data_IF_182350384923
#
_entry.id   IF_182350384923
#
_cell.length_a   1.000
_cell.length_b   1.000
_cell.length_c   1.000
_cell.angle_alpha   90.00
_cell.angle_beta   90.00
_cell.angle_gamma   90.00
#
_symmetry.space_group_name_H-M   'P 1'
#
loop_
_entity.id
_entity.type
_entity.pdbx_description
1 polymer ?
#
# COMPACT_ATOMS: atom_id res chain seq x y z
N UNK A 1 4.01 6.83 24.26
CA UNK A 1 4.59 5.88 23.81
C UNK A 1 5.13 5.03 24.64
N UNK A 2 4.86 3.95 24.08
CA UNK A 2 5.52 2.63 25.29
C UNK A 2 6.89 2.32 24.98
N UNK A 3 7.56 2.92 25.98
CA UNK A 3 9.54 1.77 25.90
C UNK A 3 9.17 0.39 25.77
N UNK A 4 8.30 0.02 26.65
CA UNK A 4 8.43 -1.27 27.06
C UNK A 4 7.92 -2.01 25.35
N UNK A 5 6.84 -1.96 24.79
CA UNK A 5 6.64 -2.31 23.34
C UNK A 5 7.78 -2.62 22.46
N UNK A 6 7.94 -1.13 22.23
CA UNK A 6 9.38 -1.25 21.42
C UNK A 6 10.49 -1.75 21.60
N UNK A 7 10.95 -2.00 22.97
CA UNK A 7 12.40 -2.99 23.62
C UNK A 7 12.00 -4.20 23.07
N UNK A 8 10.54 -4.63 23.62
CA UNK A 8 10.08 -6.22 22.59
C UNK A 8 9.61 -6.29 21.37
N UNK A 9 9.82 -5.64 20.48
CA UNK A 9 9.31 -5.25 18.87
C UNK A 9 10.87 -6.26 18.59
N UNK A 10 12.11 -5.33 19.11
CA UNK A 10 13.48 -5.82 18.75
C UNK A 10 13.75 -7.25 18.97
N UNK A 11 13.69 -7.51 20.13
CA UNK A 11 14.12 -8.70 20.87
C UNK A 11 12.81 -10.26 19.73
N UNK A 12 12.02 -9.49 20.00
CA UNK A 12 10.66 -10.54 19.56
C UNK A 12 10.56 -11.11 17.55
N UNK A 13 11.07 -10.18 16.91
CA UNK A 13 11.26 -9.69 15.48
C UNK A 13 12.67 -10.44 15.22
N UNK A 14 13.58 -10.15 16.29
CA UNK A 14 15.07 -10.97 16.04
C UNK A 14 14.63 -12.09 15.73
N UNK A 15 14.09 -13.05 16.59
CA UNK A 15 14.19 -14.40 16.45
C UNK A 15 12.80 -15.07 15.74
N UNK A 16 11.75 -14.25 15.25
CA UNK A 16 11.01 -14.70 14.17
C UNK A 16 11.30 -14.34 12.97
N UNK A 17 12.04 -13.84 12.35
CA UNK A 17 12.33 -13.21 10.39
C UNK A 17 12.31 -12.46 10.48
N UNK A 18 11.47 -11.67 11.32
CA UNK A 18 11.21 -10.06 10.40
C UNK A 18 12.63 -9.25 10.87
N UNK A 19 12.42 -8.71 9.16
CA UNK A 19 13.79 -8.23 8.86
C UNK A 19 13.61 -6.95 8.07
N UNK A 20 14.60 -6.26 7.53
CA UNK A 20 14.51 -4.94 6.86
C UNK A 20 13.25 -4.26 7.43
N UNK A 21 12.41 -3.56 5.76
CA UNK A 21 11.00 -2.86 6.22
C UNK A 21 10.25 -3.08 6.89
N UNK A 22 9.88 -4.70 6.89
CA UNK A 22 8.87 -4.41 7.91
C UNK A 22 9.43 -4.49 9.43
N UNK A 23 10.52 -4.31 10.05
CA UNK A 23 11.13 -4.29 11.61
C UNK A 23 11.06 -2.78 11.40
N UNK A 24 11.70 -2.24 10.79
CA UNK A 24 11.35 -0.79 11.22
C UNK A 24 10.40 -0.27 10.61
N UNK A 25 8.98 -0.86 10.25
CA UNK A 25 8.05 -0.31 10.28
C UNK A 25 7.10 -1.01 11.63
N UNK A 26 7.34 -2.06 11.86
CA UNK A 26 6.74 -2.29 13.29
C UNK A 26 7.74 -1.44 14.45
N UNK A 27 8.60 -1.07 14.60
CA UNK A 27 9.16 -0.50 15.30
C UNK A 27 8.64 0.96 15.38
N UNK A 28 8.32 1.69 14.25
CA UNK A 28 8.18 2.68 13.86
C UNK A 28 6.31 2.88 14.26
N UNK A 29 5.59 1.63 14.19
CA UNK A 29 4.55 1.55 14.75
C UNK A 29 4.63 1.57 16.44
N UNK A 30 5.33 0.67 16.79
CA UNK A 30 5.73 0.69 18.74
C UNK A 30 5.95 2.01 19.21
N UNK A 31 6.57 3.04 18.53
CA UNK A 31 7.38 4.22 19.02
C UNK A 31 5.57 5.15 19.87
N UNK A 32 4.79 4.70 18.20
CA UNK A 32 3.60 5.57 18.23
C UNK A 32 2.64 4.46 19.14
N UNK A 33 2.70 3.85 19.98
CA UNK A 33 2.12 2.78 20.21
C UNK A 33 1.49 3.20 21.86
N UNK A 34 0.47 3.21 22.54
CA UNK A 34 0.31 3.56 23.94
C UNK A 34 0.68 1.64 24.75
N UNK A 35 0.07 1.63 25.85
CA UNK A 35 0.74 0.23 26.75
C UNK A 35 -0.05 -0.63 26.05
N UNK A 36 -1.33 -0.70 25.51
CA UNK A 36 -2.01 -1.68 24.41
C UNK A 36 -1.76 -2.05 23.15
N UNK A 37 -0.70 -1.74 22.78
CA UNK A 37 -0.17 -1.37 21.64
C UNK A 37 -1.17 -0.82 20.25
N UNK A 38 -1.72 -0.13 20.88
CA UNK A 38 -2.66 0.93 20.22
C UNK A 38 -1.70 2.21 19.50
N UNK A 39 -1.73 2.19 18.11
CA UNK A 39 -1.12 3.42 17.54
C UNK A 39 -1.94 3.73 16.01
N UNK A 40 -1.74 4.96 15.82
CA UNK A 40 -2.46 6.03 14.48
C UNK A 40 -1.80 6.35 13.67
N UNK A 41 -0.66 6.35 13.15
CA UNK A 41 0.18 7.10 12.35
C UNK A 41 -0.12 6.85 10.37
N UNK A 42 -0.44 7.96 9.86
CA UNK A 42 -0.65 7.42 8.85
C UNK A 42 0.40 7.07 7.93
N UNK A 43 -0.04 6.38 7.06
CA UNK A 43 0.67 5.69 5.94
C UNK A 43 1.66 6.96 5.51
N UNK A 44 1.74 7.56 4.89
CA UNK A 44 2.59 9.17 4.61
C UNK A 44 3.20 9.73 5.53
N UNK A 45 2.45 9.54 7.02
CA UNK A 45 3.65 9.36 8.00
C UNK A 45 4.48 8.65 8.08
N UNK A 46 4.71 7.67 7.93
CA UNK A 46 5.66 6.10 8.14
C UNK A 46 6.19 6.29 6.73
N UNK A 47 5.58 6.67 5.88
CA UNK A 47 6.55 7.17 4.07
C UNK A 47 7.75 7.90 4.65
N UNK A 48 7.41 8.89 4.99
CA UNK A 48 7.96 10.20 5.50
C UNK A 48 9.05 10.14 6.44
N UNK A 49 8.94 9.28 7.13
CA UNK A 49 9.83 9.17 8.18
C UNK A 49 10.91 8.10 8.05
N UNK A 50 10.49 7.23 7.71
CA UNK A 50 10.90 5.67 7.00
C UNK A 50 12.02 5.48 5.60
N UNK A 51 11.71 6.85 4.85
CA UNK A 51 12.03 7.13 3.38
C UNK A 51 11.31 5.98 2.70
N UNK A 52 10.66 5.24 3.14
CA UNK A 52 10.19 4.14 2.54
C UNK A 52 8.53 4.26 1.13
N UNK A 53 8.74 3.59 0.23
CA UNK A 53 8.14 3.78 -0.79
C UNK A 53 6.36 3.85 0.05
N UNK A 54 5.51 4.06 -0.31
CA UNK A 54 3.73 3.95 0.11
C UNK A 54 3.51 2.30 -0.20
N UNK A 55 3.93 1.86 -1.50
CA UNK A 55 3.69 0.47 -1.56
C UNK A 55 4.54 -0.50 -0.98
N UNK A 56 5.52 -0.25 -0.51
CA UNK A 56 6.24 -1.03 0.65
C UNK A 56 5.90 -1.44 1.74
N UNK A 57 5.47 -0.05 2.25
CA UNK A 57 5.40 0.19 3.58
C UNK A 57 3.51 -0.59 3.65
N UNK A 58 2.62 -0.43 2.63
CA UNK A 58 1.50 -0.98 2.36
C UNK A 58 1.60 -2.56 2.09
N UNK A 59 2.66 -3.58 2.00
CA UNK A 59 2.87 -4.58 1.48
C UNK A 59 3.85 -4.85 2.68
N UNK A 60 4.63 -4.58 3.66
CA UNK A 60 5.07 -4.74 4.78
C UNK A 60 3.75 -4.86 5.98
N UNK A 61 3.23 -3.59 6.32
CA UNK A 61 1.91 -4.48 6.78
C UNK A 61 0.99 -5.35 6.47
N UNK A 62 0.42 -5.44 5.84
CA UNK A 62 -0.45 -6.74 4.39
C UNK A 62 0.46 -7.90 5.29
N UNK A 63 1.84 -8.09 5.27
CA UNK A 63 2.40 -9.40 5.49
C UNK A 63 2.28 -9.36 6.99
N UNK A 64 2.71 -8.43 7.65
CA UNK A 64 2.54 -8.31 9.41
C UNK A 64 1.29 -8.60 10.02
N UNK A 65 0.25 -8.28 8.63
CA UNK A 65 -0.93 -8.68 9.55
C UNK A 65 -1.16 -10.34 9.09
N UNK A 66 -1.01 -10.66 8.06
CA UNK A 66 -1.63 -12.02 7.76
C UNK A 66 -0.59 -12.78 8.69
N UNK A 67 1.01 -12.59 9.01
CA UNK A 67 1.54 -13.47 9.82
C UNK A 67 1.11 -13.03 11.54
N UNK A 68 -0.05 -12.53 12.14
CA UNK A 68 -0.55 -12.41 13.35
C UNK A 68 0.34 -11.01 14.11
N UNK A 69 1.09 -10.02 13.71
CA UNK A 69 1.97 -8.99 14.39
C UNK A 69 1.02 -8.13 15.27
N UNK A 70 0.49 -7.76 14.02
CA UNK A 70 -0.53 -6.83 14.10
C UNK A 70 -1.94 -7.19 13.43
N UNK A 71 -2.88 -6.17 13.97
CA UNK A 71 -4.54 -5.94 13.11
C UNK A 71 -4.36 -4.56 13.21
N UNK A 72 -5.35 -4.15 11.68
CA UNK A 72 -5.68 -2.71 10.86
C UNK A 72 -7.16 -2.74 11.25
N UNK A 73 -7.42 -1.36 11.51
CA UNK A 73 -8.79 -1.16 11.64
C UNK A 73 -8.95 -0.18 10.37
N UNK A 74 -9.88 -0.25 9.76
CA UNK A 74 -9.96 0.86 9.28
C UNK A 74 -10.91 1.72 9.61
N UNK A 75 -10.87 3.11 9.63
CA UNK A 75 -11.06 4.17 10.09
C UNK A 75 -11.78 5.23 9.52
N UNK A 76 -13.20 5.70 8.92
CA UNK A 76 -14.10 6.32 8.35
C UNK A 76 -14.69 7.50 9.17
N UNK A 77 -14.31 8.47 8.80
CA UNK A 77 -14.87 9.81 9.32
C UNK A 77 -16.35 10.50 8.18
N UNK A 78 -17.42 9.93 8.34
CA UNK A 78 -18.05 10.38 6.88
C UNK A 78 -17.66 10.00 5.44
N UNK A 79 -17.66 10.50 4.86
CA UNK A 79 -17.04 10.21 3.76
C UNK A 79 -15.71 10.95 3.79
N UNK A 80 -14.98 11.19 4.35
CA UNK A 80 -13.79 11.33 4.76
C UNK A 80 -12.73 9.91 5.07
N UNK A 81 -11.95 9.31 3.94
CA UNK A 81 -11.14 8.64 5.04
C UNK A 81 -9.87 9.35 5.96
N UNK A 82 -10.37 8.46 7.55
CA UNK A 82 -9.00 9.08 8.30
C UNK A 82 -7.87 7.71 7.98
N UNK A 83 -6.60 8.30 8.84
CA UNK A 83 -5.52 7.23 8.69
C UNK A 83 -5.97 5.58 10.16
N UNK A 84 -6.09 4.69 9.51
CA UNK A 84 -6.18 3.58 9.85
C UNK A 84 -5.70 3.45 11.30
N UNK A 85 -6.17 2.81 12.05
CA UNK A 85 -5.70 2.26 13.65
C UNK A 85 -5.20 1.13 13.28
N UNK A 86 -3.99 0.80 14.27
CA UNK A 86 -3.12 -0.20 14.18
C UNK A 86 -2.90 -0.68 15.70
N UNK A 87 -3.12 -1.72 15.90
CA UNK A 87 -2.99 -3.05 16.99
C UNK A 87 -1.83 -3.78 16.78
N UNK A 88 -0.95 -3.72 17.86
CA UNK A 88 0.10 -4.75 17.57
C UNK A 88 -0.24 -5.42 18.67
N UNK A 89 -0.06 -7.14 18.76
CA UNK A 89 -0.39 -7.74 19.27
C UNK A 89 1.04 -7.77 20.77
N UNK A 90 0.27 -6.98 21.51
CA UNK A 90 1.60 -6.63 22.59
C UNK A 90 1.79 -8.19 23.21
N UNK A 91 0.64 -8.96 23.64
CA UNK A 91 1.02 -10.69 24.38
C UNK A 91 1.51 -11.21 23.82
N UNK A 92 1.82 -11.54 22.39
CA UNK A 92 2.91 -12.11 21.75
C UNK A 92 4.36 -11.44 21.37
N UNK A 93 4.02 -10.14 21.25
CA UNK A 93 5.52 -9.72 21.45
C UNK A 93 6.53 -9.80 22.93
N UNK A 94 5.67 -9.48 24.00
CA UNK A 94 5.82 -10.07 25.49
C UNK A 94 6.46 -11.34 25.44
N UNK A 95 5.84 -12.16 25.34
CA UNK A 95 5.88 -13.78 25.24
C UNK A 95 7.31 -13.83 24.31
N UNK A 96 7.29 -13.56 22.98
CA UNK A 96 8.10 -13.88 22.24
C UNK A 96 9.44 -13.44 22.66
N UNK A 97 10.15 -11.96 23.07
CA UNK A 97 10.76 -10.96 23.75
C UNK A 97 11.55 -12.07 25.24
N UNK A 98 10.46 -12.63 25.74
CA UNK A 98 10.84 -13.44 27.05
C UNK A 98 11.70 -14.81 26.70
N UNK A 99 11.00 -15.59 25.99
CA UNK A 99 11.91 -16.55 25.29
C UNK A 99 13.04 -16.22 25.13
N UNK A 100 13.05 -15.12 23.92
CA UNK A 100 14.50 -15.19 23.50
C UNK A 100 15.52 -14.58 24.73
N UNK A 101 15.07 -13.38 25.66
CA UNK A 101 15.99 -13.18 27.00
C UNK A 101 15.69 -14.34 27.47
N UNK A 102 15.62 -15.61 27.62
CA UNK A 102 15.92 -16.60 28.58
C UNK A 102 16.77 -17.55 27.84
N UNK A 103 16.77 -17.69 26.20
CA UNK A 103 17.44 -18.04 25.26
C UNK A 103 19.23 -17.88 25.76
N UNK A 104 18.92 -16.21 25.48
CA UNK A 104 20.14 -15.39 25.35
C UNK A 104 21.14 -15.57 26.81
N UNK A 105 20.18 -15.65 27.41
CA UNK A 105 20.74 -15.96 29.33
C UNK A 105 21.66 -16.84 29.75
N UNK A 106 20.80 -18.31 28.94
CA UNK A 106 20.89 -19.60 29.23
C UNK A 106 22.77 -19.94 28.21
N UNK A 107 22.42 -19.03 27.23
CA UNK A 107 23.80 -19.37 26.23
C UNK A 107 25.06 -18.79 26.81
N UNK A 108 24.69 -17.33 27.44
CA UNK A 108 25.23 -16.69 28.39
C UNK A 108 26.02 -17.60 29.63
N UNK A 109 25.02 -18.25 29.69
CA UNK A 109 25.87 -19.15 31.24
C UNK A 109 26.39 -20.22 30.57
N UNK A 110 26.23 -21.11 29.80
CA UNK A 110 26.62 -21.66 29.04
C UNK A 110 28.12 -21.89 28.61
N UNK A 111 28.49 -20.55 28.35
CA UNK A 111 29.45 -19.93 27.99
C UNK A 111 30.58 -19.87 29.15
N UNK A 112 29.78 -19.28 30.18
CA UNK A 112 30.38 -18.96 31.36
C UNK A 112 30.62 -20.59 31.99
N UNK A 113 29.87 -21.31 32.22
CA UNK A 113 30.47 -22.17 32.51
C UNK A 113 31.35 -23.52 31.34
N UNK A 114 31.62 -23.34 30.43
CA UNK A 114 32.28 -23.87 29.27
C UNK A 114 33.74 -23.17 28.91
N UNK A 115 33.60 -21.91 29.54
CA UNK A 115 35.11 -21.15 29.78
C UNK A 115 35.96 -21.67 31.11
N UNK A 116 36.81 -22.81 30.79
CA UNK A 116 38.04 -23.14 31.45
C UNK A 116 39.30 -22.82 31.42
N UNK A 117 39.92 -21.87 32.27
CA UNK A 117 40.81 -21.36 32.52
C UNK A 117 41.72 -21.10 31.64
N UNK A 118 42.49 -19.75 31.61
CA UNK A 118 43.80 -19.48 31.28
C UNK A 118 44.77 -19.45 32.26
N UNK A 119 45.43 -20.47 33.01
CA UNK A 119 46.22 -20.13 33.90
C UNK A 119 46.23 -18.89 35.20
N UNK A 120 46.34 -19.13 36.23
CA UNK A 120 46.62 -17.83 37.37
C UNK A 120 47.97 -16.97 36.93
N UNK A 121 47.56 -15.71 36.81
CA UNK A 121 48.46 -14.91 36.89
C UNK A 121 47.61 -13.72 37.37
N UNK A 122 48.27 -13.36 38.93
CA UNK A 122 47.78 -12.99 39.60
C UNK A 122 46.98 -11.38 39.32
N UNK A 123 46.18 -11.09 40.04
CA UNK A 123 45.71 -9.26 39.81
C UNK A 123 46.53 -8.81 40.41
N UNK A 124 47.48 -8.20 40.06
CA UNK A 124 48.37 -6.81 41.18
C UNK A 124 47.36 -5.87 41.24
N UNK A 125 47.28 -5.90 42.58
CA UNK A 125 46.42 -4.84 43.13
C UNK A 125 47.69 -3.78 43.19
N UNK A 126 46.81 -2.84 41.90
CA UNK A 126 47.53 -1.58 42.52
C UNK A 126 46.31 -0.48 42.57
N UNK A 127 45.98 -0.23 43.75
CA UNK A 127 45.06 0.99 44.18
C UNK A 127 44.86 1.96 43.47
N UNK A 128 43.58 2.56 43.63
CA UNK A 128 43.35 4.25 42.89
C UNK A 128 43.18 4.19 44.12
N UNK A 129 44.10 5.45 44.77
CA UNK A 129 44.18 5.83 45.91
C UNK A 129 42.97 7.27 45.50
N UNK A 130 42.22 7.10 47.12
CA UNK A 130 41.43 7.88 47.27
C UNK A 130 41.87 9.73 47.51
N UNK A 131 40.97 10.65 46.18
CA UNK A 131 41.34 11.80 46.69
C UNK A 131 39.88 12.56 46.05
N UNK A 132 39.61 13.30 47.43
CA UNK A 132 38.13 13.59 47.32
C UNK A 132 37.62 14.31 45.90
N UNK A 133 36.79 14.93 45.38
CA UNK A 133 36.49 16.02 44.89
C UNK A 133 35.51 17.04 45.88
N UNK A 134 36.59 18.07 46.33
CA UNK A 134 36.09 19.31 46.98
C UNK A 134 35.53 20.15 46.07
N UNK A 135 34.24 20.46 46.35
CA UNK A 135 33.66 22.28 45.56
C UNK A 135 34.44 23.09 45.90
N UNK A 136 34.50 24.00 44.49
CA UNK A 136 34.24 24.96 44.74
C UNK A 136 33.89 25.95 42.67
N UNK A 137 32.56 26.86 42.68
CA UNK A 137 32.41 26.90 41.45
C UNK A 137 33.22 27.79 40.47
N UNK A 138 32.85 27.58 39.36
CA UNK A 138 33.54 28.62 38.44
C UNK A 138 33.03 30.58 38.14
N UNK A 139 33.93 30.94 38.40
CA UNK A 139 33.65 32.60 37.72
C UNK A 139 35.11 33.48 37.53
N UNK A 140 35.06 33.50 35.75
CA UNK A 140 34.89 35.03 35.29
C UNK A 140 35.83 34.99 34.32
N UNK A 141 35.27 35.90 33.25
CA UNK A 141 35.89 36.76 32.40
C UNK A 141 37.14 35.96 31.47
N UNK A 142 37.02 36.36 30.04
CA UNK A 142 38.06 36.41 29.27
C UNK A 142 38.00 36.46 27.66
N UNK A 143 37.25 37.09 27.32
CA UNK A 143 37.46 37.80 25.95
C UNK A 143 38.08 37.17 24.43
N UNK A 144 37.18 36.89 23.25
CA UNK A 144 37.05 37.83 22.14
C UNK A 144 38.35 37.70 21.04
N UNK A 145 37.82 37.13 19.94
CA UNK A 145 37.19 37.47 18.96
C UNK A 145 37.57 36.98 17.42
N UNK A 146 36.71 36.63 16.55
CA UNK A 146 35.45 37.39 16.12
C UNK A 146 35.94 36.54 14.76
N UNK A 147 34.31 37.14 14.18
CA UNK A 147 33.65 36.55 12.69
C UNK A 147 32.98 35.83 11.58
N UNK A 148 31.77 35.45 12.10
CA UNK A 148 31.08 35.76 10.84
C UNK A 148 31.24 35.40 9.21
N UNK A 149 30.08 34.52 8.41
CA UNK A 149 28.10 35.45 8.93
C UNK A 149 27.71 34.40 8.46
N UNK A 150 26.18 34.12 8.50
CA UNK A 150 25.19 34.76 8.08
C UNK A 150 23.86 33.91 8.47
N UNK A 151 23.16 35.23 8.97
CA UNK A 151 21.11 35.23 8.47
C UNK A 151 20.63 33.74 8.99
N UNK A 152 19.25 33.80 9.21
CA UNK A 152 18.63 34.69 9.84
C UNK A 152 17.43 34.02 10.53
N UNK A 153 16.81 34.02 11.80
CA UNK A 153 15.44 33.86 12.04
C UNK A 153 15.14 34.77 13.39
N UNK A 154 13.68 35.25 12.82
CA UNK A 154 13.13 35.76 13.58
C UNK A 154 11.81 35.26 14.72
N UNK A 155 12.40 35.68 15.85
CA UNK A 155 11.02 35.19 16.73
C UNK A 155 11.60 36.23 18.14
N UNK A 156 10.36 37.29 18.66
CA UNK A 156 9.49 36.93 18.63
C UNK A 156 8.77 37.85 19.86
N UNK A 157 8.25 38.36 20.22
CA UNK A 157 7.26 38.81 21.76
C UNK A 157 7.16 40.20 22.00
N UNK A 158 5.39 40.15 21.70
CA UNK A 158 4.89 41.56 22.71
C UNK A 158 4.82 43.15 22.81
N UNK A 159 3.69 43.66 22.48
CA UNK A 159 2.93 44.50 23.40
C UNK A 159 1.41 44.79 22.91
N UNK A 160 0.70 44.53 24.14
CA UNK A 160 -0.56 44.92 24.06
C UNK A 160 -0.93 46.44 23.66
N UNK A 161 -2.47 46.68 22.89
CA UNK A 161 -3.63 47.53 23.15
C UNK A 161 -4.83 47.15 22.61
N UNK A 162 -5.89 47.33 23.18
CA UNK A 162 -6.93 47.02 22.51
C UNK A 162 -7.26 47.97 21.38
N UNK A 163 -8.56 47.55 20.41
CA UNK A 163 -10.01 48.55 20.20
C UNK A 163 -10.62 47.48 19.65
N UNK A 164 -11.44 47.18 20.19
CA UNK A 164 -12.94 47.00 19.48
C UNK A 164 -13.86 48.17 18.47
N UNK A 165 -14.74 48.09 17.64
CA UNK A 165 -16.04 47.62 17.83
C UNK A 165 -16.58 46.99 16.29
N UNK A 166 -17.32 45.94 16.12
CA UNK A 166 -18.16 45.71 15.21
C UNK A 166 -19.20 47.02 14.58
N UNK A 167 -19.75 46.77 13.30
CA UNK A 167 -20.79 46.02 13.00
C UNK A 167 -21.39 45.02 11.96
N UNK A 168 -21.98 43.70 12.87
CA UNK A 168 -22.79 43.49 12.04
C UNK A 168 -23.84 43.75 11.10
N UNK A 169 -24.14 42.86 9.94
CA UNK A 169 -25.35 42.99 9.24
C UNK A 169 -25.50 41.65 8.66
N UNK A 170 -26.28 40.92 9.39
CA UNK A 170 -27.15 39.53 9.37
C UNK A 170 -27.88 39.29 8.01
N UNK A 171 -28.65 38.51 7.50
CA UNK A 171 -30.23 38.56 6.99
C UNK A 171 -30.02 36.37 6.61
N UNK A 172 -31.24 36.27 7.60
CA UNK A 172 -31.98 34.72 7.84
C UNK A 172 -32.27 34.29 6.28
N UNK A 173 -32.17 33.59 5.74
CA UNK A 173 -33.65 33.12 5.12
C UNK A 173 -33.60 31.09 5.41
N UNK A 174 -34.35 30.90 6.16
CA UNK A 174 -34.81 29.54 6.50
C UNK A 174 -36.10 29.01 5.15
N UNK A 175 -35.60 27.89 5.03
CA UNK A 175 -36.46 27.20 3.78
C UNK A 175 -36.50 25.71 3.81
N UNK A 176 -37.27 25.32 4.76
CA UNK A 176 -37.87 23.85 4.87
C UNK A 176 -39.47 23.40 3.41
N UNK A 177 -38.54 22.72 2.51
CA UNK A 177 -39.60 21.69 2.00
C UNK A 177 -39.48 20.39 1.68
N UNK A 178 -40.46 19.93 2.33
CA UNK A 178 -40.67 18.76 2.03
C UNK A 178 -41.38 17.54 0.92
N UNK A 179 -41.23 16.61 0.89
CA UNK A 179 -41.81 16.20 -0.69
C UNK A 179 -41.99 14.48 -0.22
N UNK A 180 -42.72 14.08 0.43
CA UNK A 180 -43.37 12.70 -0.04
C UNK A 180 -43.57 12.71 -1.07
N UNK A 181 -43.17 11.32 -1.66
CA UNK A 181 -44.20 10.63 -2.59
C UNK A 181 -44.43 9.17 -1.83
N UNK A 182 -45.03 8.57 -1.28
CA UNK A 182 -45.32 7.54 -0.82
C UNK A 182 -46.31 6.80 -2.23
N UNK A 183 -46.04 5.65 -2.83
CA UNK A 183 -46.89 4.90 -3.09
C UNK A 183 -46.97 3.44 -2.67
N UNK A 184 -47.45 2.77 -1.85
CA UNK A 184 -47.55 1.39 -1.75
C UNK A 184 -48.06 0.42 -2.47
N UNK A 185 -47.65 -0.14 -3.00
CA UNK A 185 -48.96 -1.98 -3.05
C UNK A 185 -47.98 -3.16 -3.38
N UNK A 186 -48.50 -4.18 -2.51
CA UNK A 186 -48.20 -5.16 -1.98
C UNK A 186 -48.53 -6.59 -2.63
N UNK A 187 -48.19 -7.35 -3.13
CA UNK A 187 -48.11 -8.66 -3.42
C UNK A 187 -47.13 -10.00 -3.20
N UNK A 188 -47.43 -10.83 -1.81
CA UNK A 188 -46.60 -11.58 -1.58
C UNK A 188 -47.19 -12.49 -2.16
N UNK A 189 -46.17 -14.14 -2.69
CA UNK A 189 -45.33 -15.02 -1.88
C UNK A 189 -45.47 -16.00 -3.14
N UNK A 190 -44.09 -17.03 -3.21
CA UNK A 190 -43.51 -17.43 -2.21
C UNK A 190 -42.34 -18.65 -2.59
N UNK A 191 -40.81 -18.84 -2.58
CA UNK A 191 -40.36 -20.08 -2.45
C UNK A 191 -40.33 -20.38 -3.65
N UNK A 192 -38.31 -21.02 -3.94
CA UNK A 192 -37.42 -21.27 -3.55
C UNK A 192 -36.26 -21.55 -4.47
N UNK A 193 -35.74 -21.07 -4.63
CA UNK A 193 -34.25 -21.30 -3.76
C UNK A 193 -32.73 -20.55 -4.08
N UNK A 194 -32.08 -20.19 -2.69
CA UNK A 194 -30.77 -19.60 -2.54
C UNK A 194 -29.19 -20.31 -3.66
N UNK A 195 -28.50 -19.12 -3.48
CA UNK A 195 -27.67 -18.94 -2.87
C UNK A 195 -27.16 -17.49 -3.64
N UNK A 196 -26.31 -16.03 -2.95
CA UNK A 196 -25.90 -15.56 -1.42
C UNK A 196 -25.74 -14.76 -2.30
N UNK A 197 -26.56 -13.55 -1.78
CA UNK A 197 -26.08 -11.79 -0.84
C UNK A 197 -24.83 -11.00 -2.15
N UNK A 198 -25.71 -10.63 -2.65
CA UNK A 198 -25.40 -9.17 -3.58
C UNK A 198 -25.90 -7.90 -3.02
N UNK A 199 -25.34 -6.97 -2.51
CA UNK A 199 -26.04 -5.72 -2.19
C UNK A 199 -26.19 -5.07 -3.52
N UNK A 200 -27.63 -4.78 -3.92
CA UNK A 200 -28.47 -4.10 -4.55
C UNK A 200 -28.14 -2.71 -4.61
N UNK A 201 -26.51 -2.73 -5.21
CA UNK A 201 -25.96 -1.38 -6.33
C UNK A 201 -26.96 -1.45 -7.35
N UNK A 202 -27.94 -0.63 -7.43
CA UNK A 202 -28.18 0.08 -8.42
C UNK A 202 -27.21 0.04 -10.35
N UNK A 203 -26.87 -0.91 -10.47
CA UNK A 203 -26.35 -1.13 -12.08
C UNK A 203 -27.22 -0.70 -12.94
N UNK A 204 -26.18 0.24 -14.02
CA UNK A 204 -27.29 1.18 -15.19
C UNK A 204 -27.70 -0.08 -15.72
N UNK A 205 -28.64 -0.45 -16.54
CA UNK A 205 -28.96 -1.27 -17.22
C UNK A 205 -28.39 -1.68 -18.55
N UNK A 206 -27.71 -0.37 -19.02
CA UNK A 206 -26.78 -0.74 -20.13
C UNK A 206 -25.54 -0.86 -19.96
N UNK A 207 -24.85 -0.78 -18.48
CA UNK A 207 -23.82 -1.61 -17.59
C UNK A 207 -23.80 -3.28 -17.97
N UNK A 208 -25.38 -3.08 -17.18
CA UNK A 208 -25.77 -4.65 -17.04
C UNK A 208 -25.88 -5.49 -18.63
N UNK A 209 -25.87 -5.08 -19.18
CA UNK A 209 -25.73 -5.78 -20.74
C UNK A 209 -24.34 -5.14 -21.35
N UNK A 210 -23.97 -4.47 -21.18
CA UNK A 210 -22.19 -4.47 -21.34
C UNK A 210 -21.59 -5.70 -20.54
N UNK A 211 -21.87 -6.26 -19.14
CA UNK A 211 -21.15 -7.19 -18.44
C UNK A 211 -21.80 -8.44 -19.03
N UNK A 212 -23.07 -8.91 -19.44
CA UNK A 212 -23.64 -9.78 -19.68
C UNK A 212 -22.85 -10.27 -20.93
N UNK A 213 -22.61 -9.36 -21.68
CA UNK A 213 -21.85 -9.51 -23.61
C UNK A 213 -20.52 -9.64 -23.09
N UNK A 214 -19.92 -9.87 -22.10
CA UNK A 214 -18.36 -9.49 -21.81
C UNK A 214 -17.93 -10.94 -21.71
N UNK A 215 -16.35 -11.15 -22.56
CA UNK A 215 -16.44 -12.53 -22.40
C UNK A 215 -15.79 -13.29 -21.13
N UNK A 216 -15.87 -13.92 -20.65
CA UNK A 216 -15.58 -15.37 -19.78
C UNK A 216 -14.07 -15.20 -19.15
N UNK A 217 -13.40 -14.85 -18.57
CA UNK A 217 -12.24 -14.87 -17.91
C UNK A 217 -11.78 -16.00 -17.21
N UNK A 218 -10.89 -16.47 -16.96
CA UNK A 218 -10.74 -17.28 -16.02
C UNK A 218 -9.52 -16.23 -14.56
N UNK A 219 -10.04 -16.53 -13.47
CA UNK A 219 -9.22 -15.37 -12.28
C UNK A 219 -10.24 -14.27 -11.74
N UNK A 220 -9.39 -13.13 -11.31
CA UNK A 220 -10.53 -12.24 -10.93
C UNK A 220 -10.74 -11.06 -11.83
N UNK A 221 -12.11 -11.19 -11.50
CA UNK A 221 -12.89 -9.84 -12.73
C UNK A 221 -14.10 -8.98 -11.53
N UNK A 222 -14.22 -8.33 -11.49
CA UNK A 222 -14.38 -7.70 -9.92
C UNK A 222 -15.72 -6.99 -11.17
N UNK A 223 -16.66 -6.97 -11.15
CA UNK A 223 -18.00 -6.11 -11.45
C UNK A 223 -18.10 -4.64 -10.96
N UNK A 224 -17.74 -4.56 -9.46
CA UNK A 224 -17.86 -3.17 -8.75
C UNK A 224 -16.71 -2.37 -9.11
N UNK A 225 -15.71 -3.04 -9.67
CA UNK A 225 -14.28 -2.30 -9.90
C UNK A 225 -14.86 -1.95 -11.64
N UNK A 226 -15.13 -2.47 -12.35
CA UNK A 226 -15.64 -2.71 -13.68
C UNK A 226 -16.69 -1.19 -14.02
N UNK A 227 -17.49 -1.26 -12.81
CA UNK A 227 -18.82 -0.41 -12.75
C UNK A 227 -17.97 1.13 -12.46
N UNK A 228 -17.15 1.01 -11.36
CA UNK A 228 -16.47 2.39 -11.29
C UNK A 228 -15.52 2.98 -12.31
N UNK A 229 -15.09 2.23 -13.14
CA UNK A 229 -14.74 2.50 -14.53
C UNK A 229 -15.45 3.06 -15.84
N UNK A 230 -16.31 2.15 -15.68
CA UNK A 230 -17.31 2.74 -16.48
C UNK A 230 -18.36 3.78 -16.07
N UNK A 231 -18.37 4.38 -14.86
CA UNK A 231 -19.06 5.81 -14.55
C UNK A 231 -18.01 6.72 -14.94
N UNK A 232 -16.91 6.50 -14.61
CA UNK A 232 -16.02 7.57 -14.93
C UNK A 232 -15.63 7.85 -16.69
N UNK A 233 -16.23 6.86 -17.98
CA UNK A 233 -16.41 7.37 -18.48
C UNK A 233 -17.64 8.03 -19.05
N UNK A 234 -18.41 7.38 -18.43
CA UNK A 234 -20.19 8.33 -18.84
C UNK A 234 -19.84 9.82 -18.39
N UNK A 235 -18.78 9.79 -16.99
CA UNK A 235 -18.32 11.45 -16.99
C UNK A 235 -17.34 12.36 -17.60
N UNK A 236 -16.43 11.50 -18.57
CA UNK A 236 -15.87 11.82 -19.68
C UNK A 236 -16.38 12.27 -20.82
N UNK A 237 -17.74 11.64 -20.51
CA UNK A 237 -19.07 12.32 -21.65
C UNK A 237 -19.02 10.98 -23.34
N UNK A 238 -18.61 9.95 -22.75
CA UNK A 238 -18.52 8.93 -23.38
C UNK A 238 -20.06 7.74 -23.06
N UNK A 239 -20.48 8.09 -24.58
CA UNK A 239 -21.87 7.30 -24.70
C UNK A 239 -21.79 5.87 -23.93
N UNK A 240 -22.76 5.30 -23.53
CA UNK A 240 -22.79 4.13 -22.74
C UNK A 240 -23.11 3.14 -23.37
N UNK A 241 -23.66 3.21 -25.27
CA UNK A 241 -23.42 2.82 -26.52
C UNK A 241 -22.40 2.44 -27.08
N UNK A 242 -21.82 3.64 -27.21
CA UNK A 242 -19.89 3.38 -27.91
C UNK A 242 -19.41 2.23 -26.99
N UNK A 243 -19.39 2.58 -25.43
CA UNK A 243 -19.02 0.94 -24.41
C UNK A 243 -19.06 0.01 -24.90
N UNK A 244 -20.75 -0.05 -24.89
CA UNK A 244 -21.09 -1.42 -25.10
C UNK A 244 -21.13 -2.38 -26.86
N UNK A 245 -20.97 -1.74 -27.76
CA UNK A 245 -20.56 -1.64 -28.52
C UNK A 245 -19.00 -2.00 -28.87
N UNK A 246 -18.01 -1.78 -28.25
CA UNK A 246 -16.93 -2.15 -28.27
C UNK A 246 -16.89 -3.30 -27.38
N UNK A 247 -17.23 -3.39 -26.57
CA UNK A 247 -17.56 -4.92 -25.81
C UNK A 247 -17.71 -5.61 -26.62
N UNK A 248 -19.06 -5.79 -27.48
CA UNK A 248 -19.72 -6.75 -28.71
C UNK A 248 -18.24 -7.00 -29.33
N UNK A 249 -17.67 -6.18 -30.29
CA UNK A 249 -15.95 -6.13 -31.01
C UNK A 249 -15.43 -7.31 -30.22
N UNK A 250 -15.12 -7.04 -28.81
CA UNK A 250 -13.96 -7.16 -27.77
C UNK A 250 -14.54 -9.04 -28.25
N UNK A 251 -16.01 -9.20 -27.77
CA UNK A 251 -16.48 -10.31 -27.65
C UNK A 251 -16.43 -10.97 -28.99
N UNK A 252 -16.94 -10.56 -29.96
CA UNK A 252 -16.25 -11.24 -31.03
C UNK A 252 -15.03 -11.98 -31.34
N UNK A 253 -13.70 -10.82 -30.88
CA UNK A 253 -12.54 -11.43 -31.36
C UNK A 253 -11.89 -12.25 -30.51
N UNK A 254 -12.49 -12.24 -29.15
CA UNK A 254 -11.78 -12.83 -28.18
C UNK A 254 -12.53 -14.62 -28.20
N UNK A 255 -14.17 -14.83 -28.93
CA UNK A 255 -14.22 -15.76 -29.85
C UNK A 255 -13.66 -16.28 -30.96
N UNK A 256 -13.52 -15.18 -32.01
CA UNK A 256 -12.69 -16.55 -32.79
C UNK A 256 -11.21 -16.66 -32.70
N UNK A 257 -10.49 -16.05 -31.83
CA UNK A 257 -9.15 -16.04 -31.31
C UNK A 257 -8.81 -17.31 -30.15
N UNK A 258 -10.12 -18.07 -29.49
CA UNK A 258 -10.30 -19.20 -28.50
C UNK A 258 -9.93 -19.23 -27.55
N UNK A 259 -9.57 -17.19 -27.05
CA UNK A 259 -9.12 -17.44 -25.96
C UNK A 259 -10.36 -17.13 -24.53
N UNK A 260 -11.66 -17.59 -24.94
CA UNK A 260 -12.12 -17.87 -24.05
C UNK A 260 -12.17 -18.33 -22.82
N UNK A 261 -12.60 -17.56 -21.42
CA UNK A 261 -12.13 -18.56 -20.35
C UNK A 261 -10.96 -18.39 -20.00
N UNK A 262 -9.53 -18.24 -20.71
CA UNK A 262 -8.23 -18.44 -20.35
C UNK A 262 -8.53 -16.41 -19.34
N UNK A 263 -7.12 -16.85 -18.97
CA UNK A 263 -6.28 -15.84 -18.35
C UNK A 263 -6.17 -14.28 -18.63
N UNK A 264 -5.66 -14.83 -20.28
CA UNK A 264 -5.89 -13.62 -21.37
C UNK A 264 -6.66 -13.12 -21.68
N UNK A 265 -7.90 -13.08 -21.19
CA UNK A 265 -9.17 -12.05 -21.50
C UNK A 265 -8.68 -11.09 -20.50
N UNK A 266 -9.06 -10.37 -20.96
CA UNK A 266 -8.95 -8.44 -20.56
C UNK A 266 -10.26 -8.76 -19.37
N UNK A 267 -9.35 -7.92 -17.98
CA UNK A 267 -9.89 -7.34 -16.86
C UNK A 267 -11.11 -6.47 -17.60
N UNK A 268 -12.33 -6.61 -17.28
CA UNK A 268 -13.36 -5.89 -17.38
C UNK A 268 -13.09 -4.13 -16.43
N UNK A 269 -12.48 -3.98 -15.75
CA UNK A 269 -12.14 -2.31 -14.94
C UNK A 269 -11.14 -1.85 -15.75
N UNK A 270 -9.82 -2.63 -16.19
CA UNK A 270 -8.82 -2.08 -17.37
C UNK A 270 -9.80 -2.13 -18.56
N UNK A 271 -10.59 -2.70 -18.90
CA UNK A 271 -11.37 -2.30 -20.45
C UNK A 271 -11.78 -0.98 -20.32
N UNK A 272 -12.81 -0.68 -19.71
CA UNK A 272 -13.56 0.97 -19.31
C UNK A 272 -12.47 1.42 -18.53
N UNK A 273 -10.98 1.27 -18.72
CA UNK A 273 -10.26 2.22 -17.88
C UNK A 273 -9.98 3.36 -18.66
N UNK A 274 -8.89 3.78 -17.79
CA UNK A 274 -8.64 5.31 -18.55
C UNK A 274 -7.87 5.29 -20.14
N UNK A 275 -7.13 3.68 -20.77
CA UNK A 275 -7.30 3.62 -21.43
C UNK A 275 -7.51 3.38 -22.77
N UNK A 276 -9.40 3.04 -22.59
CA UNK A 276 -10.36 3.13 -23.20
C UNK A 276 -10.47 2.05 -24.72
N UNK A 277 -9.86 1.03 -24.24
CA UNK A 277 -9.53 0.03 -25.11
C UNK A 277 -11.04 -0.58 -25.60
N UNK A 278 -11.98 -0.63 -24.92
CA UNK A 278 -13.37 -0.32 -25.86
C UNK A 278 -13.34 0.73 -27.18
N UNK A 279 -12.53 1.62 -27.79
CA UNK A 279 -12.54 2.50 -28.38
C UNK A 279 -11.60 1.72 -29.76
N UNK A 280 -10.93 0.63 -29.04
CA UNK A 280 -10.20 -0.33 -29.96
C UNK A 280 -11.23 -1.12 -31.26
N UNK A 281 -10.24 -1.13 -32.44
CA UNK A 281 -11.47 -1.83 -33.22
C UNK A 281 -11.65 -3.54 -33.28
N UNK A 282 -10.96 -3.90 -32.43
CA UNK A 282 -10.54 -5.91 -32.39
C UNK A 282 -11.03 -6.43 -33.01
N UNK A 283 -10.40 -5.87 -34.45
CA UNK A 283 -10.66 -6.98 -35.63
C UNK A 283 -10.22 -8.34 -35.53
N UNK A 284 -11.65 -9.13 -35.82
CA UNK A 284 -11.01 -10.58 -35.58
C UNK A 284 -10.10 -11.00 -36.81
N UNK A 285 -9.55 -11.81 -36.69
CA UNK A 285 -8.15 -11.86 -37.34
C UNK A 285 -9.19 -13.13 -38.71
N UNK A 286 -9.39 -12.75 -39.48
CA UNK A 286 -10.06 -13.24 -40.91
C UNK A 286 -9.47 -14.56 -41.05
N UNK A 287 -10.56 -15.60 -41.14
CA UNK A 287 -10.29 -17.18 -41.22
C UNK A 287 -8.89 -17.36 -41.71
N UNK A 288 -8.18 -18.55 -41.26
CA UNK A 288 -6.94 -19.08 -42.07
C UNK A 288 -7.97 -19.92 -43.37
N UNK A 289 -8.87 -19.48 -44.29
CA UNK A 289 -9.23 -20.56 -45.35
C UNK A 289 -8.70 -19.56 -46.65
N UNK A 290 -7.71 -20.56 -47.30
CA UNK A 290 -7.43 -20.45 -48.94
C UNK A 290 -6.36 -18.90 -49.21
N UNK A 291 -5.00 -19.15 -49.07
CA UNK A 291 -4.78 -18.34 -50.06
C UNK A 291 -3.02 -18.42 -49.63
N UNK A 292 -2.68 -20.38 -49.89
CA UNK A 292 -1.65 -20.21 -50.18
C UNK A 292 -1.01 -20.25 -51.61
N UNK A 293 -0.89 -19.32 -52.75
CA UNK A 293 0.31 -19.37 -53.80
C UNK A 293 -0.10 -18.20 -54.42
N UNK A 294 0.88 -17.11 -54.02
CA UNK A 294 1.45 -15.69 -54.38
C UNK A 294 2.96 -15.60 -53.69
N UNK A 295 3.68 -16.47 -54.31
CA UNK A 295 5.25 -16.00 -53.98
C UNK A 295 5.86 -14.77 -55.24
N UNK A 296 5.65 -13.74 -54.09
CA UNK A 296 6.56 -12.51 -55.29
C UNK A 296 7.84 -13.42 -55.70
N UNK A 297 7.90 -13.07 -57.32
CA UNK A 297 9.40 -14.17 -57.99
C UNK A 297 10.36 -13.17 -57.28
N UNK A 298 11.04 -13.02 -56.05
CA UNK A 298 12.51 -12.31 -55.98
C UNK A 298 13.49 -13.31 -56.85
N UNK A 299 13.54 -12.63 -57.88
CA UNK A 299 14.31 -13.16 -59.14
C UNK A 299 15.56 -12.66 -58.78
N UNK A 300 16.51 -12.93 -58.14
CA UNK A 300 17.72 -12.56 -58.07
C UNK A 300 19.08 -13.20 -57.09
N UNK A 301 18.90 -14.48 -57.29
CA UNK A 301 19.64 -15.52 -55.98
C UNK A 301 19.94 -16.89 -56.05
N UNK A 302 20.02 -17.17 -57.54
CA UNK A 302 19.99 -18.76 -58.22
C UNK A 302 21.65 -18.28 -59.13
N UNK A 303 22.87 -17.70 -58.96
CA UNK A 303 23.48 -18.07 -59.76
C UNK A 303 24.70 -17.44 -59.21
N UNK A 304 25.38 -17.86 -58.64
CA UNK A 304 26.91 -17.89 -57.77
C UNK A 304 27.36 -18.98 -58.10
N UNK A 305 27.64 -19.17 -59.04
CA UNK A 305 29.42 -20.18 -59.21
C UNK A 305 29.83 -20.83 -58.00
N UNK A 306 29.76 -21.82 -57.80
CA UNK A 306 30.65 -22.59 -56.57
C UNK A 306 31.95 -22.52 -57.76
N UNK A 307 32.09 -21.78 -58.37
CA UNK A 307 33.51 -22.50 -59.18
C UNK A 307 34.80 -22.03 -58.01
N UNK A 308 35.51 -23.39 -57.89
CA UNK A 308 36.85 -23.47 -58.14
C UNK A 308 37.75 -22.98 -56.83
N UNK A 309 38.17 -24.35 -56.27
CA UNK A 309 39.13 -24.19 -54.86
C UNK A 309 40.86 -23.40 -55.81
N UNK A 310 40.93 -22.63 -54.65
CA UNK A 310 42.47 -22.89 -54.54
C UNK A 310 42.95 -22.39 -52.49
N UNK A 311 42.76 -23.83 -51.72
CA UNK A 311 44.02 -23.49 -50.92
C UNK A 311 45.15 -23.39 -51.07
N UNK A 312 45.82 -22.32 -50.83
CA UNK A 312 47.35 -22.23 -50.87
C UNK A 312 47.64 -21.33 -49.22
N UNK A 313 48.73 -21.93 -48.81
CA UNK A 313 49.17 -22.54 -47.43
C UNK A 313 49.70 -21.10 -46.62
#
# INVERSE_FOLDING_TARGET
MSSKILGNVWDACAAHDIKGAKLVIMARLADYSNDDGVCYPSVETICRQLGLGESTVRTAIAELESSGWLRRESRRKGNRNTSNLYHLNADRLETLARIEKDKVAALKQQRRANGFHPSDSEPSNSEPSNSEPSDSEPSDSGCSSGFHPSDSDKNGVFTRQNLTPDPQVNSKHDLQVNSKQESQDIGVCGKASSEHRSSKENYSNEFEQAWQAYPKRAGGNSKAAAFKAWKARLKDGVKPEDMLAGVKRYAAYVRTTGSVGTQYVKQAATFFGPDRHFEEAWQTPSAPGGGRRSALPVSGFSEQDYGQSDCNW
#
